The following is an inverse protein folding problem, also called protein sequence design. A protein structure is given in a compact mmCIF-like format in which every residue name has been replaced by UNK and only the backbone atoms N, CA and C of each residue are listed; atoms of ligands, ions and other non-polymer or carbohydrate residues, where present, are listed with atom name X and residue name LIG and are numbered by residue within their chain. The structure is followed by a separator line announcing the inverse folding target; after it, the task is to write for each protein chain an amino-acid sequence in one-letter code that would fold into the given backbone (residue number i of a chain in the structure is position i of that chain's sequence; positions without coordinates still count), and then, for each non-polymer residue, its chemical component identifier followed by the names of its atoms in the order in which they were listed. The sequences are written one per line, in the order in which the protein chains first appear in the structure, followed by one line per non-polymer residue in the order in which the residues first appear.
data_IF_258412275971
#
_entry.id   IF_258412275971
#
_cell.length_a   1.000
_cell.length_b   1.000
_cell.length_c   1.000
_cell.angle_alpha   90.00
_cell.angle_beta   90.00
_cell.angle_gamma   90.00
#
_symmetry.space_group_name_H-M   'P 1'
#
loop_
_entity.id
_entity.type
_entity.pdbx_description
1 polymer ?
#
# COMPACT_ATOMS: atom_id res chain seq x y z
N UNK A 1 67.18 -17.55 3.16
CA UNK A 1 65.42 -17.08 4.10
C UNK A 1 64.47 -16.67 2.65
N UNK A 2 63.77 -16.82 2.14
CA UNK A 2 62.64 -16.49 0.82
C UNK A 2 61.75 -16.06 1.35
N UNK A 3 60.95 -14.90 1.79
CA UNK A 3 59.52 -14.83 1.77
C UNK A 3 58.66 -14.75 0.91
N UNK A 4 57.35 -15.29 0.50
CA UNK A 4 56.36 -15.30 -0.75
C UNK A 4 55.38 -14.59 0.08
N UNK A 5 55.24 -14.01 -0.98
CA UNK A 5 54.05 -12.49 -0.57
C UNK A 5 52.77 -13.46 -1.10
N UNK A 6 51.48 -13.38 0.23
CA UNK A 6 50.07 -13.87 -0.45
C UNK A 6 49.52 -12.56 -1.24
N UNK A 7 49.52 -13.07 -2.22
CA UNK A 7 47.97 -12.35 -3.03
C UNK A 7 47.11 -12.51 -1.96
N UNK A 8 46.43 -11.75 -1.59
CA UNK A 8 45.06 -10.97 -0.59
C UNK A 8 44.15 -10.88 -2.11
N UNK A 9 43.57 -12.10 -1.83
CA UNK A 9 42.41 -11.92 -3.47
C UNK A 9 40.84 -11.10 -2.61
N UNK A 10 41.05 -10.44 -2.97
CA UNK A 10 39.71 -9.44 -2.74
C UNK A 10 38.67 -10.46 -2.81
N UNK A 11 37.89 -10.68 -1.75
CA UNK A 11 36.70 -11.13 -1.57
C UNK A 11 35.85 -10.19 -1.95
N UNK A 12 35.26 -9.13 -3.08
CA UNK A 12 34.41 -8.71 -3.87
C UNK A 12 32.88 -8.77 -3.21
N UNK A 13 32.27 -8.63 -2.15
CA UNK A 13 31.10 -9.17 -1.72
C UNK A 13 30.28 -7.83 -2.46
N UNK A 14 29.73 -9.22 -3.60
CA UNK A 14 28.79 -8.72 -4.42
C UNK A 14 27.65 -8.55 -3.74
N UNK A 15 26.74 -7.74 -3.95
CA UNK A 15 25.75 -7.13 -3.36
C UNK A 15 24.61 -8.16 -3.40
N UNK A 16 23.86 -8.62 -2.03
CA UNK A 16 23.48 -9.29 -1.65
C UNK A 16 22.00 -8.68 -1.96
N UNK A 17 21.24 -8.55 -3.17
CA UNK A 17 20.48 -8.35 -3.81
C UNK A 17 19.39 -9.30 -2.92
N UNK A 18 18.66 -8.42 -1.97
CA UNK A 18 17.52 -9.32 -1.00
C UNK A 18 17.30 -10.23 -1.67
N UNK A 19 16.60 -11.73 -1.62
CA UNK A 19 15.57 -12.31 -2.39
C UNK A 19 14.21 -11.42 -1.94
N UNK A 20 13.61 -10.84 -3.01
CA UNK A 20 12.38 -10.23 -2.77
C UNK A 20 11.63 -11.34 -2.69
N UNK A 21 11.14 -11.57 -1.51
CA UNK A 21 10.54 -12.96 -0.67
C UNK A 21 9.10 -12.74 -1.21
N UNK A 22 8.71 -13.31 -2.08
CA UNK A 22 6.99 -13.36 -2.28
C UNK A 22 6.34 -13.22 -1.32
N UNK A 23 6.34 -12.63 -0.63
CA UNK A 23 5.32 -12.15 0.31
C UNK A 23 4.02 -12.54 0.53
N UNK A 24 3.41 -14.16 1.45
CA UNK A 24 2.39 -14.75 0.92
C UNK A 24 1.17 -13.63 0.57
N UNK A 25 0.50 -13.84 -0.67
CA UNK A 25 -0.66 -13.20 -0.85
C UNK A 25 -1.48 -12.87 -0.01
N UNK A 26 -1.86 -13.63 1.30
CA UNK A 26 -2.62 -13.55 2.48
C UNK A 26 -2.07 -12.04 3.11
N UNK A 27 -0.69 -11.92 3.16
CA UNK A 27 -0.22 -10.78 3.71
C UNK A 27 -0.57 -9.45 3.08
N UNK A 28 -0.45 -9.48 1.90
CA UNK A 28 -0.49 -8.48 1.04
C UNK A 28 -2.37 -8.01 1.26
N UNK A 29 -3.02 -9.30 1.25
CA UNK A 29 -4.77 -8.95 1.29
C UNK A 29 -4.70 -8.32 2.90
N UNK A 30 -4.29 -8.76 3.84
CA UNK A 30 -4.31 -8.28 5.31
C UNK A 30 -3.66 -7.00 5.31
N UNK A 31 -2.48 -6.23 4.68
CA UNK A 31 -1.72 -4.94 4.54
C UNK A 31 -2.89 -3.94 3.88
N UNK A 32 -3.80 -4.65 2.67
CA UNK A 32 -4.78 -3.80 1.85
C UNK A 32 -5.81 -3.51 2.82
N UNK A 33 -6.21 -4.66 3.55
CA UNK A 33 -7.88 -3.98 4.25
C UNK A 33 -7.50 -3.46 5.28
N UNK A 34 -5.98 -3.63 6.20
CA UNK A 34 -5.49 -2.48 7.29
C UNK A 34 -5.43 -1.08 6.79
N UNK A 35 -5.37 -0.42 5.63
CA UNK A 35 -5.10 0.39 4.56
C UNK A 35 -6.42 0.83 4.26
N UNK A 36 -7.89 -0.07 4.27
CA UNK A 36 -8.75 0.16 3.72
C UNK A 36 -9.70 0.84 5.06
N UNK A 37 -9.19 0.31 6.29
CA UNK A 37 -9.26 0.30 7.58
C UNK A 37 -9.52 2.14 8.24
N UNK A 38 -8.36 2.75 7.43
CA UNK A 38 -7.68 4.00 7.78
C UNK A 38 -8.77 5.17 6.90
N UNK A 39 -9.07 4.44 5.69
CA UNK A 39 -9.57 5.62 4.79
C UNK A 39 -10.87 5.86 4.85
N UNK A 40 -11.67 4.43 5.52
CA UNK A 40 -13.19 4.47 5.24
C UNK A 40 -13.68 4.95 6.63
N UNK A 41 -14.48 5.65 6.69
CA UNK A 41 -15.26 6.31 7.74
C UNK A 41 -15.74 4.97 8.85
N UNK A 42 -15.47 5.54 10.12
CA UNK A 42 -16.58 4.49 11.33
C UNK A 42 -15.87 2.89 11.03
N UNK A 43 -14.53 2.58 10.18
CA UNK A 43 -14.18 0.96 9.84
C UNK A 43 -13.35 0.68 10.44
N UNK A 44 -13.27 1.21 12.06
CA UNK A 44 -12.44 0.67 12.59
C UNK A 44 -11.90 -0.33 13.38
N UNK A 45 -13.00 -0.66 13.91
CA UNK A 45 -13.38 -1.93 14.62
C UNK A 45 -14.41 -3.04 14.03
N UNK A 46 -14.87 -2.55 12.41
CA UNK A 46 -15.73 -3.44 11.38
C UNK A 46 -14.79 -5.29 10.65
N UNK A 47 -15.52 -5.81 10.90
CA UNK A 47 -15.14 -7.23 10.15
C UNK A 47 -15.25 -6.82 9.13
N UNK A 48 -14.87 -7.97 8.04
CA UNK A 48 -13.96 -7.90 6.87
C UNK A 48 -15.68 -7.54 5.85
N UNK A 49 -16.76 -8.12 6.34
CA UNK A 49 -17.50 -7.59 5.03
C UNK A 49 -18.71 -6.82 5.55
N UNK A 50 -18.67 -6.42 6.72
CA UNK A 50 -18.94 -4.97 7.34
C UNK A 50 -18.08 -3.48 6.51
N UNK A 51 -16.61 -4.19 6.68
CA UNK A 51 -15.93 -2.93 5.87
C UNK A 51 -16.07 -3.10 4.55
N UNK A 52 -16.15 -3.81 4.07
CA UNK A 52 -16.55 -4.36 2.26
C UNK A 52 -17.71 -3.38 1.92
N UNK A 53 -18.61 -3.40 2.72
CA UNK A 53 -20.39 -2.98 2.83
C UNK A 53 -19.90 -1.27 2.64
N UNK A 54 -19.76 -0.72 3.96
CA UNK A 54 -19.22 0.25 4.05
C UNK A 54 -18.35 1.37 3.46
N UNK A 55 -17.25 0.63 2.75
CA UNK A 55 -16.28 0.59 1.65
C UNK A 55 -17.47 1.05 0.24
N UNK A 56 -18.59 0.43 0.10
CA UNK A 56 -19.61 0.20 -1.00
C UNK A 56 -20.02 1.32 -0.91
N UNK A 57 -20.20 1.50 -0.07
CA UNK A 57 -21.47 2.94 0.78
C UNK A 57 -20.85 4.59 0.46
N UNK A 58 -19.39 4.82 1.52
CA UNK A 58 -18.50 5.21 0.79
C UNK A 58 -18.21 5.91 0.00
N UNK A 59 -17.88 5.08 -1.31
CA UNK A 59 -17.64 5.07 -2.78
C UNK A 59 -19.06 5.77 -3.28
N UNK A 60 -20.05 5.48 -2.81
CA UNK A 60 -21.34 6.03 -3.39
C UNK A 60 -22.00 7.45 -2.88
N UNK A 61 -21.16 7.74 -1.70
CA UNK A 61 -21.65 9.37 -0.93
C UNK A 61 -20.73 9.80 -1.48
N UNK A 62 -19.10 9.80 -2.23
CA UNK A 62 -18.41 10.51 -2.58
C UNK A 62 -18.70 10.57 -3.86
N UNK A 63 -19.12 10.16 -4.62
CA UNK A 63 -19.50 9.95 -6.17
C UNK A 63 -20.74 11.15 -6.18
N UNK A 64 -21.56 11.20 -5.33
CA UNK A 64 -22.72 11.65 -4.80
C UNK A 64 -22.22 12.97 -5.16
N UNK A 65 -21.17 13.38 -3.88
CA UNK A 65 -20.40 14.59 -3.28
C UNK A 65 -19.91 15.23 -4.76
N UNK A 66 -18.89 14.84 -5.32
CA UNK A 66 -18.36 15.35 -6.31
C UNK A 66 -19.01 15.53 -7.50
N UNK A 67 -20.86 14.91 -7.40
CA UNK A 67 -21.59 14.82 -9.02
C UNK A 67 -22.16 16.66 -8.23
N UNK A 68 -22.50 16.49 -6.97
CA UNK A 68 -23.04 17.78 -6.55
C UNK A 68 -22.64 19.00 -6.61
N UNK A 69 -20.80 19.09 -6.07
CA UNK A 69 -20.07 19.48 -6.40
C UNK A 69 -19.52 20.65 -7.24
N UNK A 70 -19.50 19.18 -8.68
CA UNK A 70 -19.35 19.66 -9.80
C UNK A 70 -20.80 20.50 -10.64
N UNK A 71 -22.06 20.10 -10.24
CA UNK A 71 -22.77 21.11 -10.57
C UNK A 71 -23.08 22.54 -9.68
N UNK A 72 -22.46 22.52 -8.85
CA UNK A 72 -22.31 24.03 -8.03
C UNK A 72 -21.28 24.85 -8.87
N UNK A 73 -20.39 24.05 -8.83
CA UNK A 73 -19.32 24.87 -9.48
C UNK A 73 -19.53 25.24 -11.11
N UNK A 74 -19.86 24.26 -11.66
CA UNK A 74 -20.19 24.81 -13.19
C UNK A 74 -21.48 26.11 -13.05
N UNK A 75 -22.40 26.32 -11.52
CA UNK A 75 -23.31 27.38 -11.86
C UNK A 75 -22.67 28.67 -11.08
N UNK A 76 -21.56 28.33 -10.34
CA UNK A 76 -21.22 29.64 -9.72
C UNK A 76 -19.62 29.92 -10.23
N UNK A 77 -18.81 29.09 -11.07
CA UNK A 77 -17.84 29.77 -11.77
C UNK A 77 -16.85 29.90 -11.61
N UNK A 78 -16.61 28.42 -9.54
CA UNK A 78 -15.30 28.84 -9.49
C UNK A 78 -14.32 27.58 -9.99
#
# INVERSE_FOLDING_TARGET
MRRKAMFTVGRKKQGQALPMRRRPFQHMVLRRLRELKKIVPDAQDADVDMLLRRTADYICVLELKVTVLRRLSAIYGV
#
